data_IF_786515024964
#
_entry.id   IF_786515024964
#
_cell.length_a   1.000
_cell.length_b   1.000
_cell.length_c   1.000
_cell.angle_alpha   90.00
_cell.angle_beta   90.00
_cell.angle_gamma   90.00
#
_symmetry.space_group_name_H-M   'P 1'
#
loop_
_entity.id
_entity.type
_entity.pdbx_description
1 polymer ?
#
# COMPACT_ATOMS: atom_id res chain seq x y z
N UNK A 1 6.79 15.25 -11.35
CA UNK A 1 7.70 14.30 -10.74
C UNK A 1 7.65 13.96 -8.94
N UNK A 2 7.43 12.74 -8.90
CA UNK A 2 7.50 12.31 -7.20
C UNK A 2 8.59 13.10 -6.55
N UNK A 3 7.76 12.63 -5.11
CA UNK A 3 8.70 13.29 -4.07
C UNK A 3 9.22 12.35 -2.76
N UNK A 4 9.96 12.21 -2.66
CA UNK A 4 10.71 11.31 -1.46
C UNK A 4 9.02 10.39 -0.65
N UNK A 5 8.59 11.08 -0.44
CA UNK A 5 7.58 10.53 0.74
C UNK A 5 6.64 10.02 -0.11
N UNK A 6 6.15 10.54 -1.11
CA UNK A 6 5.03 9.74 -2.23
C UNK A 6 5.97 8.67 -2.80
N UNK A 7 7.05 8.14 -3.59
CA UNK A 7 8.17 7.16 -3.06
C UNK A 7 8.29 6.32 -2.11
N UNK A 8 8.51 6.24 -0.98
CA UNK A 8 7.93 5.74 0.66
C UNK A 8 6.54 5.56 0.23
N UNK A 9 5.68 6.51 0.14
CA UNK A 9 4.33 5.40 0.01
C UNK A 9 3.92 4.52 -1.07
N UNK A 10 4.50 4.58 -2.06
CA UNK A 10 3.83 3.35 -3.22
C UNK A 10 5.17 2.61 -2.56
N UNK A 11 6.07 2.16 -1.86
CA UNK A 11 6.89 1.01 -2.30
C UNK A 11 7.12 0.31 -1.12
N UNK A 12 6.15 1.55 0.30
CA UNK A 12 5.46 0.67 1.33
C UNK A 12 4.17 0.05 1.12
N UNK A 13 3.58 0.82 0.29
CA UNK A 13 1.69 -0.34 -0.30
C UNK A 13 2.25 -0.94 -1.07
N UNK A 14 3.03 -1.46 -1.31
CA UNK A 14 3.65 -2.57 -2.54
C UNK A 14 4.60 -3.89 -2.05
N UNK A 15 4.87 -3.52 -0.70
CA UNK A 15 5.39 -4.66 0.11
C UNK A 15 4.13 -4.76 1.06
N UNK A 16 3.49 -4.16 1.46
CA UNK A 16 2.20 -4.13 2.41
C UNK A 16 1.34 -5.01 1.58
N UNK A 17 0.98 -4.78 0.19
CA UNK A 17 0.07 -5.37 -0.13
C UNK A 17 0.25 -7.00 -0.54
N UNK A 18 1.50 -7.44 -0.80
CA UNK A 18 1.90 -8.67 -0.86
C UNK A 18 1.27 -9.52 0.81
N UNK A 19 1.10 -9.14 1.67
CA UNK A 19 0.68 -9.14 3.59
C UNK A 19 -0.15 -9.14 3.75
N UNK A 20 -1.13 -8.08 3.15
CA UNK A 20 -2.18 -7.57 3.78
C UNK A 20 -3.25 -7.13 2.68
N UNK A 21 -3.15 -7.86 1.32
CA UNK A 21 -4.22 -7.64 0.43
C UNK A 21 -5.03 -7.89 0.87
N UNK A 22 -6.07 -8.60 1.63
CA UNK A 22 -7.07 -9.05 2.44
C UNK A 22 -7.85 -8.13 3.17
N UNK A 23 -7.31 -7.13 3.70
CA UNK A 23 -7.46 -5.76 4.16
C UNK A 23 -8.34 -4.79 3.24
N UNK A 24 -8.00 -5.34 2.07
CA UNK A 24 -8.84 -4.60 0.75
C UNK A 24 -9.90 -5.04 0.21
N UNK A 25 -10.77 -3.75 -0.71
CA UNK A 25 -11.72 -4.15 -1.57
C UNK A 25 -10.67 -4.35 -2.87
N UNK A 26 -11.54 -5.44 -3.27
CA UNK A 26 -10.93 -5.89 -5.31
C UNK A 26 -10.33 -4.30 -5.72
N UNK A 27 -10.79 -3.62 -5.65
CA UNK A 27 -10.99 -2.15 -6.31
C UNK A 27 -9.55 -1.60 -5.80
N UNK A 28 -9.30 -1.61 -4.37
CA UNK A 28 -8.55 -0.54 -3.70
C UNK A 28 -6.79 -1.51 -4.44
N UNK A 29 -7.03 -3.08 -4.18
CA UNK A 29 -6.02 -3.60 -4.37
C UNK A 29 -5.57 -3.58 -6.07
N UNK A 30 -6.20 -3.25 -6.60
CA UNK A 30 -6.27 -3.73 -8.33
C UNK A 30 -5.37 -2.03 -8.57
N UNK A 31 -6.02 -1.11 -7.96
CA UNK A 31 -5.65 0.45 -7.69
C UNK A 31 -4.44 0.61 -7.81
N UNK A 32 -3.89 0.11 -6.42
CA UNK A 32 -2.51 -0.24 -5.25
C UNK A 32 -1.80 -0.74 -6.41
N UNK A 33 -2.15 -1.90 -7.19
CA UNK A 33 -1.54 -2.77 -8.15
C UNK A 33 -0.85 -1.82 -9.52
N UNK A 34 -1.57 -1.39 -10.08
CA UNK A 34 -1.62 -0.66 -11.34
C UNK A 34 -0.62 1.11 -11.24
N UNK A 35 -0.67 1.12 -9.37
CA UNK A 35 -0.15 2.54 -9.65
C UNK A 35 1.27 1.81 -9.35
N UNK A 36 1.69 0.77 -8.78
CA UNK A 36 2.55 0.03 -8.27
C UNK A 36 3.76 0.10 -9.55
N UNK A 37 2.92 -1.18 -10.51
CA UNK A 37 3.40 -1.19 -12.11
C UNK A 37 3.67 -0.20 -12.92
N UNK A 38 3.21 1.15 -12.77
CA UNK A 38 3.39 2.31 -13.62
C UNK A 38 4.71 3.29 -12.69
N UNK A 39 4.93 2.75 -11.06
CA UNK A 39 6.03 3.02 -10.60
C UNK A 39 7.43 2.54 -10.94
N UNK A 40 7.49 0.85 -10.93
CA UNK A 40 8.48 0.44 -11.96
C UNK A 40 9.03 0.82 -12.97
N UNK A 41 7.80 1.04 -13.90
CA UNK A 41 8.05 1.56 -15.64
C UNK A 41 9.17 2.15 -15.52
N UNK A 42 8.32 3.82 -14.83
CA UNK A 42 8.33 5.27 -14.86
C UNK A 42 9.20 5.98 -13.94
N UNK A 43 9.28 4.85 -12.70
CA UNK A 43 9.97 5.32 -11.78
C UNK A 43 9.61 6.84 -10.93
N UNK A 44 10.19 7.91 -10.73
CA UNK A 44 10.02 9.10 -10.50
C UNK A 44 8.63 9.73 -11.30
N UNK A 45 9.17 9.10 -12.23
CA UNK A 45 7.95 9.78 -13.29
C UNK A 45 6.79 9.75 -13.39
N UNK A 46 6.26 8.03 -13.19
CA UNK A 46 5.01 7.53 -12.80
C UNK A 46 4.20 8.69 -12.30
N UNK A 47 3.21 9.01 -13.41
CA UNK A 47 1.69 9.98 -13.03
C UNK A 47 1.06 9.36 -12.31
N UNK A 48 0.77 9.79 -10.87
CA UNK A 48 -0.55 9.54 -10.16
C UNK A 48 -1.38 10.41 -9.90
N UNK A 49 -2.69 10.54 -9.76
CA UNK A 49 -4.06 11.21 -9.87
C UNK A 49 -4.05 11.51 -8.75
N UNK A 50 -4.73 12.66 -8.12
CA UNK A 50 -5.45 12.72 -6.94
C UNK A 50 -6.03 11.96 -6.46
N UNK A 51 -7.47 11.05 -6.89
CA UNK A 51 -8.01 10.12 -6.73
C UNK A 51 -7.86 9.17 -6.66
N UNK A 52 -6.00 8.31 -7.16
CA UNK A 52 -5.25 7.09 -6.70
C UNK A 52 -4.35 7.64 -5.53
N UNK A 53 -3.81 8.77 -5.77
CA UNK A 53 -3.78 9.22 -4.25
C UNK A 53 -4.36 8.80 -2.96
N UNK A 54 -5.95 9.11 -2.71
CA UNK A 54 -6.92 9.29 -1.90
C UNK A 54 -6.69 7.29 -1.71
N UNK A 55 -6.68 6.55 -2.40
CA UNK A 55 -6.59 5.13 -2.66
C UNK A 55 -5.44 4.44 -2.17
N UNK A 56 -4.79 4.84 -2.20
CA UNK A 56 -3.29 4.25 -2.11
C UNK A 56 -3.47 4.97 -0.59
N UNK A 57 -3.05 5.68 0.09
CA UNK A 57 -3.36 6.23 1.19
C UNK A 57 -4.50 5.77 1.91
N UNK A 58 -5.31 5.59 1.87
CA UNK A 58 -6.72 4.59 2.67
C UNK A 58 -6.14 3.36 2.72
N UNK A 59 -5.84 2.74 1.66
CA UNK A 59 -5.42 1.31 1.03
C UNK A 59 -4.10 1.08 2.04
N UNK A 60 -3.12 1.79 2.16
CA UNK A 60 -1.92 1.95 2.94
C UNK A 60 -2.44 1.90 4.44
N UNK A 61 -3.28 2.47 5.42
CA UNK A 61 -3.62 2.75 5.95
C UNK A 61 -4.49 1.46 6.80
N UNK A 62 -5.32 1.01 5.82
CA UNK A 62 -5.80 -0.38 6.15
C UNK A 62 -5.02 -1.54 6.13
N UNK A 63 -3.71 -1.50 5.47
CA UNK A 63 -2.63 -2.67 5.21
C UNK A 63 -2.27 -2.65 6.81
N UNK A 64 -1.76 -1.46 7.04
CA UNK A 64 -0.61 -1.37 8.41
C UNK A 64 -1.61 -1.44 9.56
N UNK A 65 -3.03 -1.64 9.39
CA UNK A 65 -3.60 -1.51 10.72
C UNK A 65 -4.15 -3.09 11.02
N UNK A 66 -4.10 -3.67 9.85
CA UNK A 66 -3.93 -5.15 9.77
C UNK A 66 -3.28 -6.09 10.10
N UNK A 67 -1.71 -5.57 10.03
CA UNK A 67 -0.71 -5.66 10.30
C UNK A 67 -0.37 -5.37 11.56
N UNK A 68 -0.48 -4.89 12.24
CA UNK A 68 -0.61 -4.03 13.77
C UNK A 68 -0.99 -5.18 14.52
N UNK A 69 -2.60 -5.41 13.88
CA UNK A 69 -3.38 -6.16 14.71
C UNK A 69 -2.93 -7.92 14.71
N UNK A 70 -2.74 -8.23 13.68
CA UNK A 70 -1.60 -9.41 13.47
C UNK A 70 -0.40 -9.38 14.11
N UNK A 71 0.43 -8.97 14.57
CA UNK A 71 1.29 -8.84 15.16
C UNK A 71 0.84 -9.21 16.71
N UNK A 72 -0.10 -8.14 17.05
CA UNK A 72 -0.52 -8.00 18.72
C UNK A 72 -1.05 -9.55 19.10
N UNK A 73 -1.85 -10.14 18.01
CA UNK A 73 -2.92 -11.20 17.96
C UNK A 73 -1.68 -12.89 18.48
N UNK A 74 -0.66 -12.48 17.31
CA UNK A 74 0.77 -13.40 17.32
C UNK A 74 1.53 -13.28 18.46
N UNK A 75 1.75 -12.39 19.45
CA UNK A 75 2.30 -11.85 20.68
C UNK A 75 1.23 -12.47 21.54
N UNK A 76 0.00 -12.18 21.41
CA UNK A 76 -0.71 -12.71 22.56
C UNK A 76 -1.00 -14.72 22.76
N UNK A 77 -0.78 -15.27 21.35
CA UNK A 77 -0.97 -16.55 21.34
C UNK A 77 0.73 -17.61 21.65
N UNK A 78 1.46 -16.85 21.87
CA UNK A 78 2.92 -16.83 22.47
C UNK A 78 3.01 -16.80 23.51
N UNK A 79 2.18 -16.20 24.76
CA UNK A 79 2.35 -15.48 26.15
C UNK A 79 1.56 -16.49 26.52
#
# INVERSE_FOLDING_TARGET
MLRDPEVLDIISSGVLLGRAAEALSPFEAETVAEIGQRFVTYRREAVVTEAEWQVLRTALEAMRRAMAERLAQGEAEAA
#
